data_IF_400320040753
#
_entry.id   IF_400320040753
#
_cell.length_a   1.000
_cell.length_b   1.000
_cell.length_c   1.000
_cell.angle_alpha   90.00
_cell.angle_beta   90.00
_cell.angle_gamma   90.00
#
_symmetry.space_group_name_H-M   'P 1'
#
loop_
_entity.id
_entity.type
_entity.pdbx_description
1 polymer ?
#
# COMPACT_ATOMS: atom_id res chain seq x y z
N UNK A 1 -2.62 -5.81 -10.15
CA UNK A 1 -3.03 -5.49 -8.74
C UNK A 1 -3.03 -5.47 -7.63
N UNK A 2 -1.77 -6.08 -7.30
CA UNK A 2 -1.10 -7.01 -6.14
C UNK A 2 0.23 -5.80 -5.95
N UNK A 3 1.17 -6.20 -4.83
CA UNK A 3 2.16 -5.30 -4.45
C UNK A 3 2.00 -4.35 -3.91
N UNK A 4 3.20 -3.47 -3.63
CA UNK A 4 3.81 -2.12 -2.76
C UNK A 4 2.62 -2.34 -1.84
N UNK A 5 1.42 -1.01 -1.62
CA UNK A 5 0.50 -1.07 -0.82
C UNK A 5 -0.95 -1.77 -0.72
N UNK A 6 -0.67 -2.67 -1.48
CA UNK A 6 -1.98 -3.56 -1.69
C UNK A 6 -1.30 -4.71 -1.40
N UNK A 7 -2.46 -6.11 -1.51
CA UNK A 7 -2.26 -7.18 -1.08
C UNK A 7 -0.85 -8.46 -1.80
N UNK A 8 -0.44 -9.26 -0.89
CA UNK A 8 0.43 -9.68 -2.04
C UNK A 8 0.18 -10.73 -2.97
N UNK A 9 1.11 -10.87 -4.31
CA UNK A 9 0.29 -11.27 -5.33
C UNK A 9 -0.14 -12.70 -5.22
N UNK A 10 -1.60 -12.93 -5.38
CA UNK A 10 -1.99 -14.20 -5.63
C UNK A 10 -1.44 -15.04 -6.63
N UNK A 11 -1.02 -14.93 -7.77
CA UNK A 11 -0.38 -16.28 -8.37
C UNK A 11 1.40 -16.42 -7.81
N UNK A 12 1.95 -15.67 -7.28
CA UNK A 12 2.98 -15.39 -6.51
C UNK A 12 2.73 -16.88 -5.20
N UNK A 13 1.78 -16.27 -4.14
CA UNK A 13 0.98 -16.94 -2.97
C UNK A 13 0.55 -18.50 -3.89
N UNK A 14 0.06 -19.16 -4.41
CA UNK A 14 -0.42 -19.91 -5.09
C UNK A 14 0.60 -20.68 -5.90
N UNK A 15 1.54 -20.41 -6.36
CA UNK A 15 3.21 -20.82 -6.90
C UNK A 15 3.87 -21.32 -5.88
N UNK A 16 3.46 -20.57 -4.97
CA UNK A 16 4.47 -21.31 -3.54
C UNK A 16 3.90 -22.55 -2.93
N UNK A 17 3.00 -22.53 -2.90
CA UNK A 17 2.04 -23.98 -2.37
C UNK A 17 2.34 -24.64 -2.77
N UNK A 18 2.19 -24.88 -4.32
CA UNK A 18 1.81 -25.81 -5.24
C UNK A 18 2.71 -27.64 -5.06
N UNK A 19 2.03 -28.16 -4.89
CA UNK A 19 2.60 -29.59 -4.39
C UNK A 19 3.07 -29.60 -2.49
N UNK A 20 2.51 -28.82 -1.75
CA UNK A 20 3.05 -28.73 -0.25
C UNK A 20 1.15 -29.16 0.48
N UNK A 21 1.69 -29.70 1.53
CA UNK A 21 0.29 -29.66 2.29
C UNK A 21 -0.75 -28.94 2.35
N UNK A 22 -0.33 -27.37 1.67
CA UNK A 22 -1.42 -25.95 1.88
C UNK A 22 -1.67 -25.76 0.49
N UNK A 23 -1.29 -26.86 -0.54
CA UNK A 23 -2.19 -26.49 -1.82
C UNK A 23 -3.44 -25.90 -1.87
N UNK A 24 -3.26 -24.87 -2.80
CA UNK A 24 -4.94 -23.99 -2.79
C UNK A 24 -5.80 -24.76 -3.78
N UNK A 25 -5.43 -25.45 -4.89
CA UNK A 25 -6.09 -26.36 -5.84
C UNK A 25 -6.23 -25.20 -7.00
N UNK A 26 -5.74 -24.06 -7.16
CA UNK A 26 -6.39 -22.61 -7.99
C UNK A 26 -5.19 -23.54 -8.95
N UNK A 27 -5.96 -23.50 -10.31
CA UNK A 27 -4.98 -23.35 -11.46
C UNK A 27 -4.24 -21.68 -11.55
N UNK A 28 -3.07 -22.19 -12.41
CA UNK A 28 -2.01 -20.76 -12.36
C UNK A 28 -2.47 -19.78 -13.58
N UNK A 29 -3.04 -21.25 -15.10
CA UNK A 29 -3.10 -20.37 -16.08
C UNK A 29 -4.40 -19.84 -15.99
N UNK A 30 -5.33 -20.05 -15.05
CA UNK A 30 -6.74 -19.01 -14.88
C UNK A 30 -6.03 -17.87 -13.91
N UNK A 31 -5.50 -17.61 -13.00
CA UNK A 31 -4.83 -16.71 -12.33
C UNK A 31 -4.03 -15.66 -13.17
N UNK A 32 -3.41 -16.45 -14.48
CA UNK A 32 -3.18 -15.28 -15.38
C UNK A 32 -4.17 -14.77 -16.16
N UNK A 33 -4.98 -15.57 -16.84
CA UNK A 33 -6.00 -14.95 -17.58
C UNK A 33 -6.86 -13.73 -16.64
N UNK A 34 -7.16 -13.67 -15.45
CA UNK A 34 -7.53 -12.81 -14.48
C UNK A 34 -6.33 -11.97 -14.34
N UNK A 35 -5.24 -12.31 -14.07
CA UNK A 35 -4.33 -10.69 -13.73
C UNK A 35 -4.32 -10.02 -15.28
N UNK A 36 -4.25 -10.80 -16.48
CA UNK A 36 -4.34 -10.25 -17.35
C UNK A 36 -5.20 -9.01 -18.18
N UNK A 37 -6.74 -9.46 -17.87
CA UNK A 37 -8.42 -9.09 -17.43
C UNK A 37 -7.56 -7.48 -16.48
N UNK A 38 -7.28 -7.52 -15.27
CA UNK A 38 -7.00 -6.36 -14.77
C UNK A 38 -5.79 -5.14 -14.81
N UNK A 39 -4.68 -5.95 -15.76
CA UNK A 39 -4.08 -4.83 -16.28
C UNK A 39 -4.51 -4.13 -16.82
N UNK A 40 -5.21 -4.48 -18.14
CA UNK A 40 -6.08 -4.03 -19.20
C UNK A 40 -7.37 -2.58 -18.31
N UNK A 41 -7.89 -3.53 -17.33
CA UNK A 41 -8.82 -2.58 -16.92
C UNK A 41 -8.64 -1.53 -16.10
N UNK A 42 -7.06 -1.82 -15.29
CA UNK A 42 -6.37 -1.14 -14.67
C UNK A 42 -6.02 0.27 -15.78
N UNK A 43 -5.64 0.54 -17.03
CA UNK A 43 -5.22 1.68 -17.59
C UNK A 43 -6.27 2.40 -17.58
N UNK A 44 -7.53 1.83 -17.39
CA UNK A 44 -8.65 3.08 -17.48
C UNK A 44 -8.83 3.79 -16.24
N UNK A 45 -8.11 3.98 -15.52
CA UNK A 45 -7.71 4.47 -14.19
C UNK A 45 -6.76 5.53 -13.89
N UNK A 46 -6.01 5.21 -15.22
CA UNK A 46 -4.51 6.04 -14.94
C UNK A 46 -4.58 7.19 -14.17
N UNK A 47 -5.45 8.02 -14.41
CA UNK A 47 -5.47 9.71 -13.47
C UNK A 47 -5.41 9.12 -12.14
N UNK A 48 -5.68 8.32 -11.63
CA UNK A 48 -5.75 7.53 -10.11
C UNK A 48 -4.70 6.56 -9.84
N UNK A 49 -3.49 6.52 -10.54
CA UNK A 49 -2.64 5.41 -10.38
C UNK A 49 -1.41 6.23 -9.49
N UNK A 50 -1.71 5.49 -8.46
CA UNK A 50 -0.66 5.66 -6.99
C UNK A 50 0.96 5.53 -7.85
N UNK A 51 0.88 4.68 -8.89
CA UNK A 51 2.44 4.67 -9.24
C UNK A 51 3.18 5.63 -10.17
N UNK A 52 2.54 7.09 -10.45
CA UNK A 52 2.81 7.97 -10.89
C UNK A 52 3.63 8.66 -9.73
N UNK A 53 3.52 8.63 -8.39
CA UNK A 53 4.58 8.66 -7.65
C UNK A 53 5.71 7.78 -6.80
N UNK A 54 4.71 6.16 -6.56
CA UNK A 54 5.16 5.30 -5.92
C UNK A 54 5.58 4.44 -7.32
N UNK A 55 6.81 4.27 -7.13
CA UNK A 55 7.81 2.94 -7.56
C UNK A 55 7.78 1.50 -7.13
N UNK A 56 8.10 1.11 -5.85
CA UNK A 56 8.09 0.10 -4.76
C UNK A 56 7.80 0.18 -3.75
N UNK A 57 7.21 -0.80 -2.67
CA UNK A 57 7.37 -0.54 -1.31
C UNK A 57 8.26 0.04 -0.89
N UNK A 58 8.30 0.05 0.31
CA UNK A 58 9.06 0.76 1.47
C UNK A 58 9.41 0.08 2.87
N UNK A 59 10.37 -0.90 3.47
CA UNK A 59 10.24 -1.07 4.40
C UNK A 59 10.36 -0.22 5.48
N UNK A 60 10.54 1.00 5.78
CA UNK A 60 9.75 2.11 6.98
C UNK A 60 8.68 2.27 7.29
N UNK A 61 7.53 1.44 6.79
CA UNK A 61 6.26 0.89 7.51
C UNK A 61 6.67 0.52 8.73
N UNK A 62 8.00 -0.28 8.77
CA UNK A 62 8.05 -1.27 10.31
C UNK A 62 8.02 0.31 11.15
N UNK A 63 8.74 1.22 10.87
CA UNK A 63 8.85 2.92 11.84
C UNK A 63 7.74 3.77 11.85
N UNK A 64 6.98 4.08 10.81
CA UNK A 64 6.19 4.92 10.45
C UNK A 64 4.51 4.09 10.81
N UNK A 65 4.40 2.78 10.18
CA UNK A 65 3.23 1.81 10.72
C UNK A 65 2.05 2.50 10.03
N UNK A 66 2.51 3.41 8.93
CA UNK A 66 1.45 4.15 7.86
C UNK A 66 0.69 2.72 7.08
N UNK A 67 -0.65 2.47 7.19
CA UNK A 67 -1.08 1.77 6.46
C UNK A 67 -1.42 1.62 5.26
N UNK A 68 -1.20 0.94 4.46
CA UNK A 68 -0.72 0.78 2.89
C UNK A 68 -1.99 2.01 2.29
N UNK A 69 -3.15 1.79 2.14
CA UNK A 69 -4.37 2.77 1.99
C UNK A 69 -3.98 4.12 2.06
N UNK A 70 -3.65 4.15 3.28
CA UNK A 70 -3.31 5.98 3.85
C UNK A 70 -2.11 6.72 3.63
N UNK A 71 -0.92 5.35 3.21
CA UNK A 71 0.21 5.64 2.76
C UNK A 71 0.42 6.12 0.91
N UNK A 72 -0.32 5.58 0.73
CA UNK A 72 -0.62 5.89 -0.88
C UNK A 72 -0.94 7.16 -0.98
N UNK A 73 -2.74 7.74 -0.44
CA UNK A 73 -3.20 8.74 -0.46
C UNK A 73 -2.40 9.94 0.15
N UNK A 74 -1.67 9.75 1.38
CA UNK A 74 -0.52 10.79 1.85
C UNK A 74 0.64 11.06 1.05
N UNK A 75 1.12 10.10 0.14
CA UNK A 75 2.25 10.65 -0.71
C UNK A 75 1.62 11.10 -1.45
N UNK A 76 0.21 11.20 -2.46
CA UNK A 76 -0.30 11.94 -3.14
C UNK A 76 -0.67 13.15 -2.95
N UNK A 77 -1.09 13.31 -1.89
CA UNK A 77 -1.37 14.68 -0.96
C UNK A 77 -0.03 15.42 -1.22
N UNK A 78 0.80 15.06 -0.53
CA UNK A 78 2.16 15.61 -0.65
C UNK A 78 2.90 15.93 -1.34
N UNK A 79 2.83 15.13 -2.56
CA UNK A 79 3.32 15.54 -4.37
C UNK A 79 2.00 16.04 -4.69
N UNK A 80 0.79 16.74 -4.74
CA UNK A 80 -0.21 17.66 -5.30
C UNK A 80 0.12 19.00 -4.09
N UNK A 81 0.42 18.85 -3.01
CA UNK A 81 0.82 19.88 -2.58
C UNK A 81 2.06 21.05 -2.69
N UNK A 82 3.07 19.86 -3.60
CA UNK A 82 4.35 20.08 -3.60
C UNK A 82 5.70 19.99 -2.08
N UNK A 83 5.16 19.23 -1.51
CA UNK A 83 5.52 18.77 -0.39
C UNK A 83 6.10 17.44 -0.44
N UNK A 84 6.50 16.85 -2.24
CA UNK A 84 6.56 15.53 -1.75
C UNK A 84 8.39 15.28 -1.41
N UNK A 85 9.52 16.06 -1.36
CA UNK A 85 10.73 16.30 -0.98
C UNK A 85 10.55 16.25 0.28
N UNK A 86 9.34 16.89 0.60
CA UNK A 86 9.61 16.56 2.34
C UNK A 86 8.92 15.33 2.90
N UNK A 87 8.37 14.37 2.05
CA UNK A 87 8.05 13.22 2.93
C UNK A 87 8.51 12.59 3.28
N UNK A 88 9.51 12.40 3.74
CA UNK A 88 10.71 11.55 4.32
C UNK A 88 10.49 12.55 6.21
N UNK A 89 9.61 13.78 5.94
CA UNK A 89 9.39 14.43 7.03
C UNK A 89 7.96 14.36 8.05
N UNK A 90 7.02 14.23 6.51
CA UNK A 90 6.06 13.62 7.05
C UNK A 90 5.64 12.61 7.60
N UNK A 91 6.47 11.58 7.55
CA UNK A 91 6.40 9.94 7.73
C UNK A 91 6.61 10.14 9.53
N UNK A 92 8.03 10.87 9.34
CA UNK A 92 8.70 10.85 10.69
C UNK A 92 7.48 11.73 11.93
N UNK A 93 6.98 12.61 11.34
CA UNK A 93 5.89 13.60 11.98
C UNK A 93 4.92 12.65 12.51
N UNK A 94 4.16 11.50 11.27
CA UNK A 94 3.49 10.94 11.79
C UNK A 94 3.36 9.61 12.66
N UNK A 95 4.84 9.50 12.55
CA UNK A 95 5.64 8.47 13.68
C UNK A 95 5.34 9.19 15.53
N UNK A 96 5.82 10.47 15.27
CA UNK A 96 6.07 11.09 16.50
C UNK A 96 4.72 11.53 17.00
N UNK A 97 3.35 11.44 15.82
CA UNK A 97 1.86 11.95 16.67
C UNK A 97 1.46 10.79 17.11
N UNK A 98 1.88 9.15 16.51
CA UNK A 98 1.64 8.43 17.26
C UNK A 98 2.25 8.06 18.53
N UNK A 99 3.59 8.19 19.03
CA UNK A 99 3.74 8.59 20.40
C UNK A 99 3.02 9.19 21.03
N UNK A 100 2.64 10.35 20.75
CA UNK A 100 1.97 11.48 21.61
C UNK A 100 0.65 11.13 22.12
N UNK A 101 0.00 10.49 20.88
CA UNK A 101 -1.20 9.94 21.05
C UNK A 101 -1.39 8.33 22.02
N UNK A 102 -0.28 8.07 22.27
CA UNK A 102 -0.56 6.78 23.42
C UNK A 102 -0.10 5.46 22.61
N UNK A 103 0.84 5.53 21.65
CA UNK A 103 0.51 4.21 20.86
C UNK A 103 -0.46 3.28 20.16
N UNK A 104 -0.88 4.01 19.10
CA UNK A 104 -2.43 3.48 18.71
C UNK A 104 -2.07 2.26 17.68
N UNK A 105 -3.14 1.54 17.90
CA UNK A 105 -3.70 0.99 16.83
C UNK A 105 -4.47 1.94 15.75
N UNK A 106 -3.30 2.21 14.94
CA UNK A 106 -3.71 2.80 13.34
C UNK A 106 -4.52 2.23 12.46
N UNK A 107 -5.69 2.02 12.51
CA UNK A 107 -7.25 1.48 11.40
C UNK A 107 -8.05 2.60 11.55
N UNK A 108 -8.64 2.03 10.08
CA UNK A 108 -9.80 3.23 9.91
C UNK A 108 -10.68 4.66 10.33
N UNK A 109 -10.88 4.26 11.76
CA UNK A 109 -10.99 5.25 12.49
C UNK A 109 -10.25 6.19 13.15
N UNK A 110 -9.00 5.69 13.57
CA UNK A 110 -8.45 6.16 14.60
C UNK A 110 -6.83 6.48 13.68
N UNK A 111 -6.91 6.13 12.25
CA UNK A 111 -5.85 6.65 11.41
C UNK A 111 -6.06 8.37 10.66
N UNK A 112 -7.52 9.09 11.19
CA UNK A 112 -7.73 10.24 10.70
C UNK A 112 -7.10 10.84 11.35
N UNK A 113 -6.77 11.00 12.79
CA UNK A 113 -6.51 11.81 14.09
C UNK A 113 -5.49 11.78 13.89
N UNK A 114 -4.49 10.62 13.57
CA UNK A 114 -2.75 11.07 13.49
C UNK A 114 -1.99 11.84 12.29
N UNK A 115 -3.04 12.28 10.96
CA UNK A 115 -3.03 12.73 10.09
C UNK A 115 -3.50 14.51 10.03
N UNK A 116 -3.74 14.17 11.09
CA UNK A 116 -4.53 15.95 11.33
C UNK A 116 -4.28 16.54 12.76
N UNK A 117 -3.46 16.89 12.96
CA UNK A 117 -2.87 17.73 13.88
C UNK A 117 -2.36 19.43 13.06
N UNK A 118 -2.47 20.49 13.58
CA UNK A 118 -2.32 21.62 13.08
C UNK A 118 -1.27 21.84 13.64
#
# INVERSE_FOLDING_TARGET
MSGMTSQPSMGAVVACLEGTDFETGISLDKVGAYSAFWEQTRTLYAPFECTATMKSGNSDVYRNEIPGGQYTNLQFQAFSLGLGEHFEKIKAAYAEANLLLGDLIKVSLYKTIVGHEP
#
